data_IF_782854760030
#
_entry.id   IF_782854760030
#
_cell.length_a   1.000
_cell.length_b   1.000
_cell.length_c   1.000
_cell.angle_alpha   90.00
_cell.angle_beta   90.00
_cell.angle_gamma   90.00
#
_symmetry.space_group_name_H-M   'P 1'
#
loop_
_entity.id
_entity.type
_entity.pdbx_description
1 polymer ?
#
# COMPACT_ATOMS: atom_id res chain seq x y z
N UNK A 1 0.91 16.60 15.16
CA UNK A 1 0.14 15.43 14.05
C UNK A 1 0.69 15.00 13.74
N UNK A 2 1.09 13.31 13.21
CA UNK A 2 1.59 12.81 11.96
C UNK A 2 0.70 12.41 11.18
N UNK A 3 0.71 13.12 10.39
CA UNK A 3 0.41 13.00 8.68
C UNK A 3 -0.04 11.78 7.95
N UNK A 4 -0.82 10.71 8.09
CA UNK A 4 -0.36 9.31 7.48
C UNK A 4 -0.26 9.29 5.82
N UNK A 5 -0.48 9.15 5.30
CA UNK A 5 -0.07 9.09 3.62
C UNK A 5 -1.11 7.44 3.60
N UNK A 6 -1.73 7.54 2.74
CA UNK A 6 -2.44 6.23 2.08
C UNK A 6 -2.79 6.37 0.51
N UNK A 7 -1.78 5.13 0.03
CA UNK A 7 -2.18 5.07 -1.10
C UNK A 7 -3.27 3.40 -1.56
N UNK A 8 -4.29 4.00 -2.21
CA UNK A 8 -5.77 3.20 -2.37
C UNK A 8 -5.32 2.86 -3.99
N UNK A 9 -5.93 1.11 -4.19
CA UNK A 9 -6.31 0.46 -5.39
C UNK A 9 -7.85 0.57 -4.94
N UNK A 10 -8.63 0.91 -6.10
CA UNK A 10 -10.32 0.61 -6.01
C UNK A 10 -10.16 -0.24 -7.63
N UNK A 11 -11.08 -1.34 -7.22
CA UNK A 11 -11.95 -1.52 -8.77
C UNK A 11 -13.32 -2.09 -8.10
N UNK A 12 -14.18 -1.14 -8.74
CA UNK A 12 -15.43 -2.18 -8.99
C UNK A 12 -16.07 -1.06 -7.63
N UNK A 13 -15.46 -0.02 -7.51
CA UNK A 13 -15.37 0.98 -6.45
C UNK A 13 -15.34 0.13 -5.05
N UNK A 14 -14.72 -0.33 -4.83
CA UNK A 14 -14.36 -1.47 -3.40
C UNK A 14 -12.76 -1.55 -4.25
N UNK A 15 -12.28 -0.88 -2.85
CA UNK A 15 -10.75 -0.70 -2.31
C UNK A 15 -10.29 -2.61 -2.34
N UNK A 16 -9.02 -3.12 -2.48
CA UNK A 16 -9.28 -3.89 -2.23
C UNK A 16 -7.36 -4.28 -1.74
N UNK A 17 -6.63 -3.09 -2.14
CA UNK A 17 -5.25 -3.51 -0.82
C UNK A 17 -5.10 -1.68 -1.24
N UNK A 18 -4.12 -1.35 -0.44
CA UNK A 18 -3.66 -0.40 -0.23
C UNK A 18 -2.19 0.17 0.75
N UNK A 19 -1.15 0.76 0.68
CA UNK A 19 0.03 1.03 0.65
C UNK A 19 -0.68 2.23 1.98
N UNK A 20 0.43 1.11 3.06
CA UNK A 20 0.13 2.37 4.87
C UNK A 20 1.46 3.04 5.23
N UNK A 21 1.80 3.91 5.00
CA UNK A 21 2.69 4.63 5.31
C UNK A 21 2.86 4.79 7.26
N UNK A 22 2.22 4.25 8.33
CA UNK A 22 2.69 3.71 9.23
C UNK A 22 2.99 2.48 9.28
N UNK A 23 3.13 1.66 8.61
CA UNK A 23 3.46 0.37 8.36
C UNK A 23 4.65 0.16 7.31
N UNK A 24 4.65 1.01 6.76
CA UNK A 24 5.53 1.32 5.52
C UNK A 24 5.36 -0.56 4.70
N UNK A 25 3.76 -0.91 4.46
CA UNK A 25 3.51 -1.95 4.06
C UNK A 25 2.18 -1.83 2.93
N UNK A 26 2.42 -2.63 1.94
CA UNK A 26 0.95 -2.96 1.57
C UNK A 26 0.07 -3.87 2.28
N UNK A 27 -1.89 -3.42 2.53
CA UNK A 27 -2.59 -3.79 3.28
C UNK A 27 -3.60 -4.43 2.33
N UNK A 28 -3.95 -5.95 2.21
CA UNK A 28 -4.98 -6.38 1.65
C UNK A 28 -6.45 -5.72 2.30
N UNK A 29 -7.07 -4.80 2.15
CA UNK A 29 -8.78 -4.96 2.57
C UNK A 29 -9.99 -5.81 2.33
N UNK A 30 -9.41 -6.40 1.48
CA UNK A 30 -10.28 -7.99 0.95
C UNK A 30 -9.11 -8.82 0.41
N UNK A 31 -10.31 -9.94 0.41
CA UNK A 31 -9.52 -11.80 0.27
C UNK A 31 -8.93 -11.79 -1.12
N UNK A 32 -9.21 -10.62 -2.27
CA UNK A 32 -8.39 -10.60 -3.36
C UNK A 32 -7.41 -10.01 -3.62
N UNK A 33 -7.40 -8.75 -2.65
CA UNK A 33 -5.83 -8.04 -2.06
C UNK A 33 -4.95 -8.68 -1.39
N UNK A 34 -5.15 -9.99 -0.51
CA UNK A 34 -4.44 -10.66 0.19
C UNK A 34 -3.47 -11.08 -1.21
N UNK A 35 -3.28 -11.89 -2.08
CA UNK A 35 -1.95 -12.27 -2.93
C UNK A 35 -1.83 -10.94 -3.38
N UNK A 36 -2.38 -10.13 -4.28
CA UNK A 36 -1.96 -8.58 -4.59
C UNK A 36 -0.92 -7.73 -3.89
N UNK A 37 -1.25 -7.82 -2.67
CA UNK A 37 -0.55 -7.48 -1.41
C UNK A 37 0.70 -8.14 -1.05
N UNK A 38 1.00 -9.09 -1.21
CA UNK A 38 1.82 -10.27 -0.96
C UNK A 38 2.85 -9.98 -1.59
N UNK A 39 2.49 -10.41 -3.14
CA UNK A 39 3.32 -9.69 -4.47
C UNK A 39 4.05 -8.52 -4.27
N UNK A 40 2.99 -7.38 -3.87
CA UNK A 40 3.60 -5.93 -3.60
C UNK A 40 4.28 -6.11 -2.91
N UNK A 41 4.70 -6.00 -1.60
CA UNK A 41 5.89 -6.66 -0.13
C UNK A 41 6.75 -7.37 -0.98
N UNK A 42 6.51 -8.17 -1.97
CA UNK A 42 7.74 -9.34 -2.23
C UNK A 42 8.60 -8.48 -2.80
N UNK A 43 8.54 -7.25 -3.70
CA UNK A 43 8.82 -6.20 -4.54
C UNK A 43 9.51 -5.18 -3.91
N UNK A 44 10.86 -5.55 -3.26
CA UNK A 44 11.36 -5.17 -2.94
C UNK A 44 12.10 -3.23 -3.26
N UNK A 45 12.41 -3.29 -4.74
CA UNK A 45 12.54 -2.05 -5.54
C UNK A 45 11.13 -0.81 -5.17
N UNK A 46 10.26 -1.67 -5.36
CA UNK A 46 8.56 -0.90 -5.37
C UNK A 46 8.11 -0.46 -3.70
N UNK A 47 8.46 -1.16 -2.85
CA UNK A 47 8.19 -1.03 -1.89
C UNK A 47 8.92 0.17 -0.91
N UNK A 48 10.66 0.30 -1.34
CA UNK A 48 11.36 0.95 -0.93
C UNK A 48 10.93 2.36 -1.65
N UNK A 49 10.19 2.82 -2.60
CA UNK A 49 9.86 2.96 -3.58
C UNK A 49 8.85 3.84 -3.10
N UNK A 50 7.85 3.45 -2.51
CA UNK A 50 6.88 3.92 -1.92
C UNK A 50 6.93 4.19 -0.21
N UNK A 51 7.71 3.61 0.33
CA UNK A 51 8.46 4.25 1.51
C UNK A 51 8.90 5.70 1.14
N UNK A 52 9.72 5.57 0.65
CA UNK A 52 10.29 7.14 0.27
C UNK A 52 9.21 8.11 -0.17
N UNK A 53 8.78 7.90 -1.18
CA UNK A 53 7.27 8.97 -1.58
C UNK A 53 6.64 9.35 -0.44
N UNK A 54 6.56 8.84 0.97
CA UNK A 54 5.66 9.66 1.85
C UNK A 54 6.84 10.84 2.43
N UNK A 55 7.59 10.57 2.41
CA UNK A 55 8.48 12.38 2.44
C UNK A 55 8.37 13.14 1.46
N UNK A 56 7.76 13.32 0.42
CA UNK A 56 7.27 14.23 -0.79
C UNK A 56 6.22 14.88 -0.44
N UNK A 57 5.13 14.19 -0.13
CA UNK A 57 4.01 14.35 0.10
C UNK A 57 3.39 15.40 1.92
#
# INVERSE_FOLDING_TARGET
QRVRFLDRYIHNREEFVRFDSDVGEFRAVTELGRRIAEDLNSQKELLEQRRAAVDTY
#
